data_IF_322935196401
#
_entry.id   IF_322935196401
#
_cell.length_a   1.000
_cell.length_b   1.000
_cell.length_c   1.000
_cell.angle_alpha   90.00
_cell.angle_beta   90.00
_cell.angle_gamma   90.00
#
_symmetry.space_group_name_H-M   'P 1'
#
loop_
_entity.id
_entity.type
_entity.pdbx_description
1 polymer ?
#
# COMPACT_ATOMS: atom_id res chain seq x y z
N UNK A 1 21.55 -55.03 15.77
CA UNK A 1 21.89 -54.02 15.04
C UNK A 1 20.83 -54.42 13.71
N UNK A 2 19.66 -53.29 13.56
CA UNK A 2 19.26 -52.50 11.93
C UNK A 2 18.11 -51.41 12.56
N UNK A 3 18.57 -50.33 12.44
CA UNK A 3 17.99 -48.95 12.11
C UNK A 3 16.77 -49.16 11.64
N UNK A 4 15.47 -48.73 11.69
CA UNK A 4 14.18 -48.92 10.88
C UNK A 4 13.71 -47.92 11.62
N UNK A 5 14.06 -46.35 12.16
CA UNK A 5 13.24 -45.46 12.30
C UNK A 5 13.84 -43.72 12.03
N UNK A 6 13.80 -43.61 10.50
CA UNK A 6 14.10 -41.96 9.64
C UNK A 6 13.39 -41.43 8.58
N UNK A 7 11.77 -42.65 8.05
CA UNK A 7 11.26 -41.90 6.74
C UNK A 7 9.99 -41.17 7.32
N UNK A 8 9.25 -41.80 8.32
CA UNK A 8 7.86 -41.26 8.54
C UNK A 8 8.23 -40.16 8.94
N UNK A 9 8.98 -38.70 9.18
CA UNK A 9 9.05 -37.77 9.87
C UNK A 9 9.09 -36.83 9.12
N UNK A 10 9.65 -37.52 7.36
CA UNK A 10 10.40 -36.63 6.67
C UNK A 10 9.08 -36.20 5.36
N UNK A 11 7.55 -36.96 5.49
CA UNK A 11 6.63 -36.54 4.71
C UNK A 11 5.60 -35.38 5.29
N UNK A 12 5.94 -35.27 6.75
CA UNK A 12 5.22 -34.60 7.20
C UNK A 12 4.83 -32.86 6.88
N UNK A 13 6.24 -32.77 6.51
CA UNK A 13 7.01 -31.05 6.37
C UNK A 13 6.39 -31.06 4.54
N UNK A 14 6.16 -31.45 4.17
CA UNK A 14 6.12 -31.53 2.38
C UNK A 14 4.62 -31.24 2.49
N UNK A 15 3.64 -31.57 2.98
CA UNK A 15 1.79 -30.93 3.34
C UNK A 15 1.66 -29.76 3.74
N UNK A 16 2.45 -28.82 4.38
CA UNK A 16 2.30 -27.55 4.73
C UNK A 16 2.63 -26.72 3.32
N UNK A 17 2.90 -27.00 1.91
CA UNK A 17 3.48 -26.27 1.10
C UNK A 17 1.83 -25.85 0.29
N UNK A 18 1.02 -25.17 1.12
CA UNK A 18 0.03 -24.27 1.01
C UNK A 18 -0.11 -23.25 0.70
N UNK A 19 -0.14 -22.89 -1.09
CA UNK A 19 0.25 -21.83 -1.68
C UNK A 19 -0.25 -20.80 -0.96
N UNK A 20 0.44 -19.67 -0.21
CA UNK A 20 0.56 -18.84 0.45
C UNK A 20 0.47 -17.63 -0.65
N UNK A 21 -0.80 -17.45 -1.50
CA UNK A 21 -0.96 -17.06 -2.39
C UNK A 21 -1.34 -15.46 -2.03
N UNK A 22 -0.09 -14.68 -2.08
CA UNK A 22 -0.34 -13.25 -1.13
C UNK A 22 -0.88 -12.99 -2.77
N UNK A 23 -2.32 -11.80 -1.97
CA UNK A 23 -3.09 -11.53 -2.90
C UNK A 23 -2.54 -10.91 -3.96
N UNK A 24 -2.43 -11.11 -5.32
CA UNK A 24 -2.00 -10.35 -5.92
C UNK A 24 -2.79 -9.60 -6.99
N UNK A 25 -3.09 -8.48 -7.40
CA UNK A 25 -3.46 -7.34 -8.18
C UNK A 25 -2.82 -7.76 -9.32
N UNK A 26 -2.80 -8.56 -10.63
CA UNK A 26 -2.16 -8.50 -11.66
C UNK A 26 -1.04 -8.62 -11.78
N UNK A 27 0.53 -9.38 -10.64
CA UNK A 27 1.38 -9.66 -10.43
C UNK A 27 1.99 -9.24 -9.52
N UNK A 28 0.74 -7.74 -8.94
CA UNK A 28 1.71 -6.46 -7.88
C UNK A 28 0.89 -6.99 -6.61
N UNK A 29 1.77 -7.26 -5.40
CA UNK A 29 1.77 -7.41 -4.27
C UNK A 29 1.31 -5.69 -3.41
N UNK A 30 -0.03 -6.29 -2.50
CA UNK A 30 -0.27 -4.94 -1.53
C UNK A 30 1.04 -4.89 -0.55
N UNK A 31 1.43 -3.72 -0.03
CA UNK A 31 2.18 -3.53 0.58
C UNK A 31 1.65 -4.13 2.05
N UNK A 32 2.11 -4.57 2.93
CA UNK A 32 1.79 -5.03 4.24
C UNK A 32 1.82 -3.34 4.81
N UNK A 33 0.38 -2.76 5.73
CA UNK A 33 0.85 -1.92 6.41
C UNK A 33 -0.25 -0.89 6.19
N UNK A 34 0.16 0.50 6.18
CA UNK A 34 -1.06 1.49 6.24
C UNK A 34 -1.73 1.95 4.53
N UNK A 35 -0.44 1.31 3.81
CA UNK A 35 -1.58 0.79 2.23
C UNK A 35 -2.83 0.36 1.99
N UNK A 36 -2.74 -0.78 3.10
CA UNK A 36 -4.05 -1.50 3.21
C UNK A 36 -4.89 -0.92 3.65
N UNK A 37 -4.51 0.17 4.76
CA UNK A 37 -6.28 0.88 5.57
C UNK A 37 -6.88 1.14 4.85
N UNK A 38 -8.49 1.08 4.71
CA UNK A 38 -9.38 2.07 4.51
C UNK A 38 -8.87 3.78 4.33
N UNK A 39 -9.57 4.34 3.62
CA UNK A 39 -9.41 5.82 3.97
C UNK A 39 -10.49 6.46 5.25
N UNK A 40 -11.08 5.59 5.88
CA UNK A 40 -11.64 6.17 6.70
C UNK A 40 -10.82 5.81 8.46
N UNK A 41 -9.87 4.50 7.85
CA UNK A 41 -8.90 4.35 9.25
C UNK A 41 -8.18 5.56 8.94
N UNK A 42 -7.52 5.41 7.65
CA UNK A 42 -6.54 6.55 7.59
C UNK A 42 -6.61 8.09 7.98
N UNK A 43 -7.84 8.33 7.76
CA UNK A 43 -8.54 9.65 8.25
C UNK A 43 -8.80 9.24 9.80
N UNK A 44 -9.02 8.30 10.42
CA UNK A 44 -9.03 8.56 11.98
C UNK A 44 -7.90 8.08 12.49
N UNK A 45 -6.89 7.89 12.06
CA UNK A 45 -5.32 8.34 12.55
C UNK A 45 -5.11 9.42 12.32
N UNK A 46 -5.43 10.31 11.45
CA UNK A 46 -4.98 11.71 11.26
C UNK A 46 -5.52 12.24 12.31
N UNK A 47 -6.46 12.09 12.86
CA UNK A 47 -7.55 12.51 13.69
C UNK A 47 -7.40 12.61 15.18
N UNK A 48 -6.06 11.11 15.18
CA UNK A 48 -5.99 10.30 16.80
C UNK A 48 -7.32 9.72 17.44
N UNK A 49 -7.94 9.10 16.20
CA UNK A 49 -9.41 8.56 16.71
C UNK A 49 -9.12 7.02 16.28
N UNK A 50 -8.05 5.84 15.83
CA UNK A 50 -7.22 5.12 15.66
C UNK A 50 -6.28 4.63 16.14
N UNK A 51 -6.52 2.91 16.96
CA UNK A 51 -5.00 2.71 17.48
C UNK A 51 -3.78 2.69 16.85
N UNK A 52 -3.80 2.96 15.15
CA UNK A 52 -2.79 3.21 14.30
C UNK A 52 -2.14 4.26 14.23
N UNK A 53 -0.40 3.99 14.25
CA UNK A 53 0.70 5.65 14.41
C UNK A 53 0.22 6.21 13.51
N UNK A 54 -0.10 7.59 13.56
CA UNK A 54 0.73 8.40 12.78
C UNK A 54 1.94 8.75 12.01
N UNK A 55 2.78 8.29 12.83
CA UNK A 55 3.84 8.01 12.51
C UNK A 55 3.94 7.33 11.40
N UNK A 56 3.12 5.93 11.06
CA UNK A 56 3.21 4.81 10.35
C UNK A 56 1.93 5.66 8.58
N UNK A 57 1.41 6.47 9.47
CA UNK A 57 0.57 6.91 8.19
C UNK A 57 0.94 7.52 7.50
N UNK A 58 2.53 8.69 8.21
CA UNK A 58 3.36 10.07 7.48
C UNK A 58 4.42 9.08 6.52
N UNK A 59 5.30 8.09 7.32
CA UNK A 59 5.75 7.26 6.70
C UNK A 59 5.42 6.62 5.53
N UNK A 60 3.98 6.26 5.59
CA UNK A 60 3.74 5.70 4.15
C UNK A 60 3.54 6.33 3.05
N UNK A 61 2.85 7.81 3.35
CA UNK A 61 2.64 8.52 2.29
C UNK A 61 3.79 9.22 1.78
N UNK A 62 4.74 9.51 2.45
CA UNK A 62 6.56 10.53 2.30
C UNK A 62 6.74 9.38 1.35
N UNK A 63 6.96 7.93 1.83
CA UNK A 63 7.16 6.58 1.52
C UNK A 63 6.55 6.58 -0.07
N UNK A 64 5.53 6.62 -0.02
CA UNK A 64 4.62 6.05 -1.71
C UNK A 64 5.37 7.25 -2.30
N UNK A 65 5.44 8.43 -1.95
CA UNK A 65 5.53 9.94 -2.74
C UNK A 65 6.82 9.60 -3.64
N UNK A 66 7.75 9.30 -2.54
CA UNK A 66 9.35 9.31 -2.62
C UNK A 66 10.01 8.03 -3.95
N UNK A 67 8.96 6.58 -3.35
CA UNK A 67 9.06 5.28 -4.38
C UNK A 67 8.27 5.78 -6.00
N UNK A 68 7.65 7.01 -5.92
CA UNK A 68 6.88 7.46 -7.11
C UNK A 68 7.81 8.17 -7.70
N UNK A 69 8.67 8.93 -7.13
CA UNK A 69 9.88 9.86 -7.80
C UNK A 69 10.65 9.37 -8.27
N UNK A 70 11.12 8.09 -7.66
CA UNK A 70 12.16 7.13 -8.35
C UNK A 70 11.50 6.24 -9.77
N UNK A 71 10.63 5.75 -9.26
CA UNK A 71 9.86 4.90 -10.42
C UNK A 71 9.30 5.36 -11.70
N UNK A 72 9.04 6.47 -11.34
CA UNK A 72 8.11 7.59 -12.93
C UNK A 72 9.48 7.92 -13.38
N UNK A 73 9.89 7.75 -14.66
CA UNK A 73 10.33 8.94 -15.46
C UNK A 73 9.81 9.89 -15.59
N UNK A 74 10.89 11.05 -16.03
CA UNK A 74 10.92 12.58 -16.15
C UNK A 74 9.85 13.32 -14.91
N UNK A 75 10.03 13.00 -13.64
CA UNK A 75 9.32 13.56 -12.87
C UNK A 75 10.60 13.51 -11.46
N UNK A 76 11.02 14.60 -10.83
CA UNK A 76 11.57 14.77 -9.87
C UNK A 76 11.30 15.20 -8.49
N UNK A 77 10.22 15.35 -8.88
CA UNK A 77 8.85 15.93 -7.62
C UNK A 77 7.56 15.85 -8.09
N UNK A 78 6.97 14.98 -7.89
CA UNK A 78 5.50 13.88 -7.75
C UNK A 78 4.33 15.54 -7.24
N UNK A 79 5.03 16.26 -6.27
CA UNK A 79 4.18 17.13 -5.49
C UNK A 79 4.36 18.33 -6.39
N UNK A 80 5.19 18.58 -7.26
CA UNK A 80 5.01 19.80 -8.13
C UNK A 80 5.21 21.08 -7.10
N UNK A 81 5.95 20.94 -6.81
CA UNK A 81 6.94 22.47 -5.70
C UNK A 81 5.35 22.51 -4.44
N UNK A 82 4.85 21.28 -4.05
CA UNK A 82 3.54 21.57 -2.98
C UNK A 82 4.55 20.51 -1.99
N UNK A 83 4.13 20.79 -0.23
CA UNK A 83 4.91 20.69 0.74
C UNK A 83 4.26 18.98 1.20
N UNK A 84 5.17 17.71 1.47
CA UNK A 84 4.57 16.78 1.74
C UNK A 84 3.35 17.41 2.88
N UNK A 85 2.97 18.00 3.83
CA UNK A 85 1.64 18.67 4.29
C UNK A 85 0.77 19.09 3.36
N UNK A 86 0.58 19.22 2.07
CA UNK A 86 -0.43 19.92 1.41
C UNK A 86 -0.84 18.34 0.80
N UNK A 87 0.27 17.89 0.56
CA UNK A 87 0.20 16.21 -0.17
C UNK A 87 -1.06 15.41 0.61
N UNK A 88 -0.35 15.51 2.09
CA UNK A 88 -1.34 14.49 2.82
C UNK A 88 -2.69 15.34 3.30
N UNK A 89 -2.44 16.55 3.42
CA UNK A 89 -3.99 17.22 3.47
C UNK A 89 -4.85 16.69 2.14
N UNK A 90 -4.80 17.22 0.63
CA UNK A 90 -4.94 16.56 -0.68
C UNK A 90 -5.47 14.71 -0.78
N UNK A 91 -3.99 14.23 -0.19
CA UNK A 91 -5.00 12.62 -0.31
C UNK A 91 -5.90 12.24 1.05
N UNK A 92 -6.07 12.81 2.00
CA UNK A 92 -6.79 12.79 3.13
C UNK A 92 -8.56 13.48 2.91
N UNK A 93 -8.04 14.40 2.14
CA UNK A 93 -9.27 14.92 1.40
C UNK A 93 -10.00 14.12 0.72
N UNK A 94 -9.58 13.80 -0.34
CA UNK A 94 -9.97 12.47 -1.12
C UNK A 94 -10.41 10.89 -0.17
N UNK A 95 -10.14 10.82 0.97
CA UNK A 95 -10.55 9.81 1.65
C UNK A 95 -11.31 10.07 2.13
N UNK A 96 -11.56 11.41 2.69
CA UNK A 96 -12.75 11.71 3.48
C UNK A 96 -14.49 11.20 2.84
N UNK A 97 -13.84 11.58 1.14
CA UNK A 97 -15.23 11.69 0.31
C UNK A 97 -15.22 10.43 -0.49
N UNK A 98 -14.33 9.24 -0.06
CA UNK A 98 -14.20 7.85 -0.50
C UNK A 98 -13.95 6.81 0.92
N UNK A 99 -14.51 6.51 1.78
CA UNK A 99 -14.00 5.61 3.21
C UNK A 99 -13.77 4.62 2.63
N UNK A 100 -14.21 4.06 1.93
CA UNK A 100 -14.06 2.37 1.18
C UNK A 100 -12.71 2.39 0.62
N UNK A 101 -12.29 3.34 0.11
CA UNK A 101 -10.97 3.01 -0.73
C UNK A 101 -9.68 2.88 -0.04
N UNK A 102 -8.64 2.32 -0.66
CA UNK A 102 -7.75 1.67 -0.18
C UNK A 102 -6.63 3.16 0.15
N UNK A 103 -5.80 3.45 1.16
CA UNK A 103 -5.23 4.65 0.98
C UNK A 103 -4.12 4.43 0.02
N UNK A 104 -3.82 3.34 -0.58
CA UNK A 104 -2.66 3.18 -1.82
C UNK A 104 -3.42 3.82 -2.95
N UNK A 105 -4.13 3.52 -2.84
CA UNK A 105 -5.38 3.95 -4.40
C UNK A 105 -5.76 5.27 -4.18
N UNK A 106 -6.02 6.00 -2.95
CA UNK A 106 -6.04 7.30 -2.95
C UNK A 106 -4.62 8.01 -3.25
N UNK A 107 -3.67 7.53 -3.06
CA UNK A 107 -2.08 8.14 -3.28
C UNK A 107 -1.82 8.20 -4.45
N UNK A 108 -2.56 6.66 -5.37
CA UNK A 108 -2.27 6.37 -6.70
C UNK A 108 -2.76 7.62 -7.46
N UNK A 109 -4.25 7.90 -6.97
CA UNK A 109 -5.57 8.88 -7.29
C UNK A 109 -5.15 10.48 -7.13
N UNK A 110 -4.34 10.83 -6.19
CA UNK A 110 -3.89 11.96 -5.76
C UNK A 110 -2.49 12.37 -7.18
N UNK A 111 -1.38 11.17 -7.18
CA UNK A 111 -0.31 11.21 -8.51
C UNK A 111 -0.69 11.08 -9.68
N UNK A 112 -1.67 10.65 -9.81
CA UNK A 112 -2.72 10.87 -11.51
C UNK A 112 -3.10 12.49 -11.91
N UNK A 113 -3.53 12.90 -10.12
CA UNK A 113 -4.26 14.25 -10.50
C UNK A 113 -3.07 15.47 -11.24
N UNK A 114 -2.05 15.12 -9.92
CA UNK A 114 -0.91 16.09 -10.54
C UNK A 114 -0.30 15.34 -11.66
N UNK A 115 -0.86 14.83 -12.45
CA UNK A 115 0.22 14.43 -13.71
C UNK A 115 -1.18 13.40 -14.79
N UNK A 116 -2.26 14.17 -15.38
CA UNK A 116 -2.90 13.44 -15.65
C UNK A 116 -3.07 12.85 -16.62
N UNK A 117 -1.93 12.80 -17.76
CA UNK A 117 -1.56 12.17 -18.81
C UNK A 117 -0.94 10.80 -18.39
N UNK A 118 -0.92 10.17 -17.22
CA UNK A 118 -0.45 8.95 -16.95
C UNK A 118 -2.04 8.01 -16.26
N UNK A 119 -1.90 6.79 -17.21
CA UNK A 119 -2.83 5.65 -16.87
C UNK A 119 -2.02 4.84 -15.93
N UNK A 120 -2.33 5.17 -14.94
CA UNK A 120 -1.60 3.11 -13.65
C UNK A 120 -2.53 3.28 -12.61
N UNK A 121 -3.70 3.31 -12.81
CA UNK A 121 -4.83 3.39 -12.02
C UNK A 121 -6.34 2.36 -12.76
N UNK A 122 -6.47 1.19 -12.44
CA UNK A 122 -7.78 0.95 -13.85
C UNK A 122 -8.93 1.84 -13.83
N UNK A 123 -9.27 2.29 -14.14
CA UNK A 123 -10.84 2.89 -14.52
C UNK A 123 -11.60 2.75 -13.49
N UNK A 124 -11.99 3.28 -12.09
CA UNK A 124 -12.99 2.99 -11.76
C UNK A 124 -14.17 3.13 -11.68
N UNK A 125 -15.11 2.27 -12.69
CA UNK A 125 -16.50 2.38 -12.83
C UNK A 125 -17.17 2.05 -12.10
#
# INVERSE_FOLDING_TARGET
>A
MRLVVPVLFSLLLAAVNGSVAAKSVEGRFVAFGPGNWSCEDAVAVAQGNHPGSQGRLDGFIAGYLTATNVILRNTYDIQAGKSDAAGKRQVLAFCRDNPSVRLSNALAVHTQRQYPDRHSVPKQD
#
